data_IF_663111948171
#
_entry.id   IF_663111948171
#
_cell.length_a   1.000
_cell.length_b   1.000
_cell.length_c   1.000
_cell.angle_alpha   90.00
_cell.angle_beta   90.00
_cell.angle_gamma   90.00
#
_symmetry.space_group_name_H-M   'P 1'
#
loop_
_entity.id
_entity.type
_entity.pdbx_description
1 polymer ?
#
# COMPACT_ATOMS: atom_id res chain seq x y z
N UNK A 1 7.70 9.18 -8.91
CA UNK A 1 8.48 7.97 -8.66
C UNK A 1 8.74 7.54 -7.30
N UNK A 2 7.98 6.49 -6.83
CA UNK A 2 8.28 6.32 -5.07
C UNK A 2 8.78 4.71 -5.57
N UNK A 3 9.49 4.36 -4.36
CA UNK A 3 10.35 2.85 -4.03
C UNK A 3 10.25 2.51 -2.53
N UNK A 4 9.41 0.97 -2.94
CA UNK A 4 9.10 0.58 -1.63
C UNK A 4 10.68 -0.30 -0.66
N UNK A 5 10.51 0.42 0.15
CA UNK A 5 11.92 0.20 1.28
C UNK A 5 12.02 -1.11 1.82
N UNK A 6 11.10 -2.25 1.86
CA UNK A 6 11.12 -3.27 1.98
C UNK A 6 12.04 -3.88 0.76
N UNK A 7 11.23 -3.69 -0.55
CA UNK A 7 11.45 -4.65 -2.41
C UNK A 7 13.21 -4.62 -1.98
N UNK A 8 13.78 -5.61 -2.91
CA UNK A 8 15.22 -4.68 -3.67
C UNK A 8 15.21 -4.18 -4.37
N UNK A 9 16.48 -3.47 -4.61
CA UNK A 9 16.70 -2.26 -5.34
C UNK A 9 16.22 -2.72 -6.95
N UNK A 10 16.49 -3.65 -7.34
CA UNK A 10 16.07 -3.68 -8.85
C UNK A 10 14.11 -3.71 -8.77
N UNK A 11 13.31 -3.77 -7.79
CA UNK A 11 11.97 -3.64 -7.49
C UNK A 11 11.42 -2.65 -8.68
N UNK A 12 10.27 -2.60 -9.20
CA UNK A 12 9.35 -1.70 -9.68
C UNK A 12 9.11 -0.21 -8.89
N UNK A 13 9.62 0.80 -9.52
CA UNK A 13 9.08 1.92 -9.08
C UNK A 13 7.10 2.48 -9.24
N UNK A 14 7.03 3.29 -8.47
CA UNK A 14 5.31 3.36 -8.66
C UNK A 14 5.49 4.71 -8.91
N UNK A 15 4.34 5.07 -9.62
CA UNK A 15 3.95 6.63 -10.49
C UNK A 15 3.82 7.76 -9.10
N UNK A 16 2.21 7.06 -8.20
CA UNK A 16 1.72 7.60 -7.32
C UNK A 16 2.03 6.54 -5.85
N UNK A 17 1.82 7.62 -4.95
CA UNK A 17 1.60 6.99 -3.53
C UNK A 17 0.43 5.46 -3.29
N UNK A 18 -0.57 6.10 -4.03
CA UNK A 18 -1.88 5.47 -4.03
C UNK A 18 -1.12 3.76 -4.45
N UNK A 19 -0.24 3.68 -5.57
CA UNK A 19 -0.14 2.38 -6.18
C UNK A 19 1.32 1.48 -5.37
N UNK A 20 1.78 2.41 -4.28
CA UNK A 20 2.76 2.02 -3.32
C UNK A 20 2.15 1.61 -2.43
N UNK A 21 1.24 2.22 -1.91
CA UNK A 21 0.33 1.92 -0.64
C UNK A 21 -0.50 0.62 -0.87
N UNK A 22 -1.15 0.27 -2.46
CA UNK A 22 -1.64 -1.31 -2.81
C UNK A 22 -0.75 -2.25 -2.81
N UNK A 23 0.79 -1.84 -3.26
CA UNK A 23 1.63 -2.78 -3.30
C UNK A 23 1.73 -3.33 -1.74
N UNK A 24 2.34 -2.43 -0.51
CA UNK A 24 3.19 -2.55 0.22
C UNK A 24 1.75 -3.91 1.39
N UNK A 25 0.43 -3.25 1.24
CA UNK A 25 -0.98 -3.78 1.66
C UNK A 25 -1.07 -5.05 1.09
N UNK A 26 -0.76 -5.54 -0.23
CA UNK A 26 -0.99 -6.54 -0.50
C UNK A 26 0.17 -7.38 -0.14
N UNK A 27 1.17 -7.15 -0.94
CA UNK A 27 2.58 -7.92 -1.17
C UNK A 27 3.33 -8.29 0.32
N UNK A 28 3.16 -7.17 1.12
CA UNK A 28 3.84 -7.22 2.59
C UNK A 28 2.97 -7.32 3.83
N UNK A 29 2.02 -6.92 3.48
CA UNK A 29 1.30 -6.83 4.60
C UNK A 29 -0.05 -8.02 4.83
N UNK A 30 -0.57 -8.32 3.53
CA UNK A 30 -1.12 -9.06 3.20
C UNK A 30 -2.25 -8.73 3.85
N UNK A 31 -3.26 -7.14 3.63
CA UNK A 31 -4.11 -6.51 4.11
C UNK A 31 -5.02 -6.28 3.12
N UNK A 32 -6.09 -7.43 2.99
CA UNK A 32 -7.02 -6.84 1.61
C UNK A 32 -8.54 -6.93 2.21
N UNK A 33 -9.28 -5.78 3.29
CA UNK A 33 -9.83 -5.64 3.74
C UNK A 33 -11.34 -5.14 3.11
N UNK A 34 -11.24 -4.74 1.90
CA UNK A 34 -12.13 -4.46 1.21
C UNK A 34 -12.89 -5.72 0.41
N UNK A 35 -14.08 -5.41 0.45
CA UNK A 35 -14.19 -6.30 -0.42
C UNK A 35 -15.77 -5.39 -1.67
N UNK A 36 -15.36 -6.24 -3.13
CA UNK A 36 -16.77 -5.17 -3.38
C UNK A 36 -18.35 -6.29 -3.73
N UNK A 37 -18.98 -5.21 -3.93
CA UNK A 37 -20.31 -6.05 -3.23
C UNK A 37 -20.96 -6.68 -4.88
N UNK A 38 -20.50 -6.27 -5.87
CA UNK A 38 -21.40 -7.06 -6.99
C UNK A 38 -20.33 -7.56 -7.68
N UNK A 39 -19.21 -8.30 -7.09
CA UNK A 39 -17.78 -9.17 -7.46
C UNK A 39 -18.02 -10.02 -6.61
N UNK A 40 -18.07 -11.33 -6.52
CA UNK A 40 -17.85 -12.84 -5.70
C UNK A 40 -16.69 -12.83 -5.21
N UNK A 41 -15.41 -12.81 -6.05
CA UNK A 41 -14.21 -12.80 -5.25
C UNK A 41 -12.94 -11.86 -5.35
N UNK A 42 -13.42 -10.44 -5.29
CA UNK A 42 -12.90 -9.54 -5.36
C UNK A 42 -12.82 -8.68 -4.13
N UNK A 43 -11.24 -8.62 -4.06
CA UNK A 43 -10.93 -8.11 -2.57
C UNK A 43 -9.52 -6.84 -3.36
N UNK A 44 -9.51 -6.03 -2.60
CA UNK A 44 -8.53 -4.70 -2.67
C UNK A 44 -8.01 -4.61 -1.29
N UNK A 45 -6.81 -4.15 -1.47
CA UNK A 45 -6.01 -3.90 -0.43
C UNK A 45 -6.25 -2.23 0.29
N UNK A 46 -6.62 -1.36 -0.79
CA UNK A 46 -6.63 0.06 -0.41
C UNK A 46 -8.37 0.53 -1.10
N UNK A 47 -8.84 1.44 -0.26
CA UNK A 47 -10.42 2.21 -1.00
C UNK A 47 -9.85 2.65 -1.95
N UNK A 48 -8.89 3.13 -2.91
CA UNK A 48 -8.30 3.50 -3.80
C UNK A 48 -8.48 2.35 -5.08
N UNK A 49 -8.03 1.31 -4.44
CA UNK A 49 -7.80 0.27 -5.73
C UNK A 49 -9.37 -0.26 -5.68
N UNK A 50 -10.60 -0.41 -4.70
CA UNK A 50 -11.65 -0.73 -4.32
C UNK A 50 -12.98 0.16 -5.70
N UNK A 51 -12.43 2.05 -5.77
CA UNK A 51 -12.78 2.62 -6.14
C UNK A 51 -12.71 2.84 -7.39
N UNK A 52 -11.37 2.20 -7.86
CA UNK A 52 -11.25 2.42 -9.88
C UNK A 52 -11.38 1.10 -9.47
N UNK A 53 -11.55 0.18 -9.09
CA UNK A 53 -12.66 -1.23 -9.36
C UNK A 53 -13.93 -0.86 -9.93
N UNK A 54 -14.80 -0.26 -9.07
CA UNK A 54 -15.72 0.40 -9.24
C UNK A 54 -16.13 1.39 -10.40
N UNK A 55 -14.96 2.37 -10.72
CA UNK A 55 -15.41 3.35 -11.95
C UNK A 55 -15.02 2.11 -13.23
N UNK A 56 -14.26 1.69 -13.28
CA UNK A 56 -13.64 0.83 -14.17
C UNK A 56 -14.65 -0.24 -14.94
N UNK A 57 -15.20 -1.24 -13.62
CA UNK A 57 -15.73 -2.44 -14.32
C UNK A 57 -17.29 -2.29 -13.79
N UNK A 58 -17.40 -1.22 -13.51
CA UNK A 58 -18.83 -0.94 -13.08
C UNK A 58 -19.71 0.36 -13.46
N UNK A 59 -18.78 1.64 -13.86
CA UNK A 59 -19.38 2.19 -14.73
C UNK A 59 -19.72 3.40 -13.48
N UNK A 60 -19.73 3.04 -12.10
CA UNK A 60 -20.48 3.88 -11.11
C UNK A 60 -19.76 4.81 -10.59
N UNK A 61 -19.41 6.32 -11.22
CA UNK A 61 -19.20 7.79 -11.22
C UNK A 61 -19.42 8.38 -9.60
N UNK A 62 -20.16 7.57 -9.13
CA UNK A 62 -21.02 8.55 -7.57
C UNK A 62 -20.42 7.42 -6.58
N UNK A 63 -19.07 8.39 -6.05
CA UNK A 63 -18.23 7.76 -4.56
C UNK A 63 -18.84 7.17 -3.69
N UNK A 64 -19.83 7.72 -3.37
CA UNK A 64 -20.68 7.52 -2.19
C UNK A 64 -22.12 5.97 -2.27
N UNK A 65 -21.27 4.97 -3.10
CA UNK A 65 -22.10 3.90 -3.70
C UNK A 65 -21.37 2.87 -3.48
N UNK A 66 -20.03 2.68 -2.99
CA UNK A 66 -19.02 2.20 -2.76
C UNK A 66 -19.11 1.42 -1.29
N UNK A 67 -20.57 0.66 -0.62
CA UNK A 67 -20.28 -0.01 0.44
C UNK A 67 -18.73 -0.97 0.72
N UNK A 68 -18.22 0.21 1.13
CA UNK A 68 -17.17 -0.54 1.78
C UNK A 68 -17.27 -1.93 3.28
N UNK A 69 -17.48 -2.60 3.05
CA UNK A 69 -17.84 -3.89 3.61
C UNK A 69 -16.56 -4.46 4.75
N UNK A 70 -15.96 -3.51 5.56
CA UNK A 70 -15.12 -4.15 6.07
C UNK A 70 -14.99 -5.05 7.57
N UNK A 71 -14.00 -6.19 7.08
CA UNK A 71 -14.04 -7.71 8.05
C UNK A 71 -12.96 -6.49 9.07
N UNK A 72 -13.60 -6.41 10.31
CA UNK A 72 -12.56 -5.42 11.52
C UNK A 72 -11.75 -6.57 12.19
N UNK A 73 -10.54 -7.61 11.72
CA UNK A 73 -10.39 -8.26 12.47
C UNK A 73 -9.64 -7.71 14.05
N UNK A 74 -9.12 -8.54 14.72
CA UNK A 74 -8.25 -7.67 15.92
C UNK A 74 -7.18 -7.56 15.45
N UNK A 75 -6.27 -7.48 14.63
CA UNK A 75 -5.13 -7.64 13.69
C UNK A 75 -5.29 -6.18 13.00
N UNK A 76 -6.89 -5.77 12.25
CA UNK A 76 -6.90 -4.83 11.40
C UNK A 76 -6.28 -3.45 11.52
N UNK A 77 -6.32 -3.02 12.91
CA UNK A 77 -5.75 -1.43 13.34
C UNK A 77 -3.98 -1.86 13.07
N UNK A 78 -3.46 -2.88 13.82
CA UNK A 78 -2.23 -3.49 13.67
C UNK A 78 -1.05 -3.25 12.03
N UNK A 79 -1.98 -3.89 11.82
CA UNK A 79 -1.66 -4.10 10.07
C UNK A 79 -1.73 -2.62 9.35
N UNK A 80 -3.05 -1.78 9.79
CA UNK A 80 -3.10 -0.72 8.87
C UNK A 80 -2.01 0.46 9.15
N UNK A 81 -1.36 0.66 10.49
CA UNK A 81 -0.71 1.21 11.13
C UNK A 81 0.70 1.03 10.32
N UNK A 82 0.87 -0.67 10.41
CA UNK A 82 2.23 -1.08 9.76
C UNK A 82 1.92 -0.61 8.01
N UNK A 83 1.56 -0.79 7.36
CA UNK A 83 1.52 0.40 5.67
C UNK A 83 1.17 1.14 5.93
N UNK A 84 0.64 1.89 7.07
CA UNK A 84 1.77 3.44 6.92
C UNK A 84 2.94 4.04 7.46
N UNK A 85 3.18 3.34 8.39
CA UNK A 85 4.84 3.61 8.42
C UNK A 85 5.87 2.74 7.30
N UNK A 86 5.41 2.05 6.80
CA UNK A 86 5.90 1.17 5.77
C UNK A 86 6.05 2.61 4.37
N UNK A 87 4.92 3.16 4.18
CA UNK A 87 4.59 4.30 3.00
C UNK A 87 4.93 5.23 3.63
N UNK A 88 5.18 5.65 4.93
CA UNK A 88 5.46 6.87 4.91
C UNK A 88 7.10 6.87 5.13
N UNK A 89 7.65 5.67 5.14
CA UNK A 89 9.55 5.88 5.14
C UNK A 89 9.59 5.77 3.46
N UNK A 90 8.79 5.43 2.97
CA UNK A 90 9.14 4.96 1.45
C UNK A 90 8.88 6.21 0.49
N UNK A 91 7.83 6.66 0.99
CA UNK A 91 8.16 8.28 0.59
C UNK A 91 8.98 9.24 1.17
N UNK A 92 8.92 9.25 2.32
CA UNK A 92 10.40 10.11 2.62
C UNK A 92 11.81 10.04 1.48
N UNK A 93 12.14 8.73 1.74
CA UNK A 93 13.23 8.32 1.34
C UNK A 93 13.26 8.54 -0.41
N UNK A 94 12.16 8.54 -1.40
CA UNK A 94 12.00 8.65 -2.33
C UNK A 94 11.98 10.63 -2.63
N UNK A 95 11.65 10.85 -1.69
CA UNK A 95 11.35 12.72 -1.34
C UNK A 95 13.01 13.27 -1.43
N UNK A 96 13.98 12.08 -1.07
CA UNK A 96 15.56 13.22 -0.30
C UNK A 96 16.14 13.26 -1.07
N UNK A 97 16.70 14.62 -2.35
CA UNK A 97 17.44 14.44 -3.12
C UNK A 97 18.52 14.00 -2.67
N UNK A 98 19.28 12.81 -3.90
CA UNK A 98 20.41 12.05 -3.43
C UNK A 98 21.81 12.88 -2.94
N UNK A 99 21.88 14.21 -2.45
CA UNK A 99 22.63 14.79 -1.80
C UNK A 99 23.26 14.66 -0.22
N UNK A 100 22.47 14.11 0.17
CA UNK A 100 23.23 13.75 1.32
C UNK A 100 23.21 12.46 2.65
N UNK A 101 22.77 11.42 1.73
CA UNK A 101 23.22 10.03 2.54
C UNK A 101 24.15 9.60 2.93
N UNK A 102 25.21 9.89 4.22
CA UNK A 102 25.94 8.97 4.53
C UNK A 102 25.08 8.18 5.13
N UNK A 103 25.37 6.29 4.52
CA UNK A 103 24.67 5.10 4.97
C UNK A 103 25.35 4.75 6.60
N UNK A 104 24.42 5.31 7.52
CA UNK A 104 24.71 4.33 8.53
C UNK A 104 24.75 2.75 8.25
N UNK A 105 26.23 2.32 8.26
CA UNK A 105 26.03 1.35 8.31
C UNK A 105 25.48 0.43 9.68
N UNK A 106 23.86 -0.49 9.46
CA UNK A 106 23.88 -1.12 10.05
C UNK A 106 24.78 -2.33 10.14
N UNK A 107 26.31 -2.45 10.63
CA UNK A 107 26.63 -3.56 11.25
C UNK A 107 26.05 -4.89 11.95
N UNK A 108 25.42 -5.12 11.46
CA UNK A 108 25.42 -6.44 11.80
C UNK A 108 26.80 -7.16 12.33
N UNK A 109 26.87 -7.13 13.57
CA UNK A 109 27.84 -7.81 14.47
C UNK A 109 27.02 -9.14 14.68
N UNK A 110 27.09 -10.22 14.22
CA UNK A 110 27.26 -11.50 14.47
C UNK A 110 28.61 -12.11 14.56
N UNK A 111 28.67 -12.92 15.23
CA UNK A 111 30.03 -13.76 16.07
C UNK A 111 30.29 -12.85 17.10
#
# INVERSE_FOLDING_TARGET
MFRCVVCPLQAPTYETVEELEIHIASDHIIHIPYECERCRFSKFPTEFALISHYTTDHGLKEFYVCFVKYKVTPDFHRKREKIREMLHHSVTVSKIPFGTYKRRKFVYIFA
#
